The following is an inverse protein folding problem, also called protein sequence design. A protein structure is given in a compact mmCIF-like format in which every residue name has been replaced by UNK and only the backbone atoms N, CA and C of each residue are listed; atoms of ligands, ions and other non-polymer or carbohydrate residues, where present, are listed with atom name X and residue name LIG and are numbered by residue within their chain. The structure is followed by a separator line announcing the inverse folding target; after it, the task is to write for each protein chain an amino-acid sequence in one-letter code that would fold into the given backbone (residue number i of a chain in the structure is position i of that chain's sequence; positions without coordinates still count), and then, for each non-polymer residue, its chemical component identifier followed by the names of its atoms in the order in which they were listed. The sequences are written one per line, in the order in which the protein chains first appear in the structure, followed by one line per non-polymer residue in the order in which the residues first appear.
data_IF_111741103814
#
_entry.id   IF_111741103814
#
_cell.length_a   1.000
_cell.length_b   1.000
_cell.length_c   1.000
_cell.angle_alpha   90.00
_cell.angle_beta   90.00
_cell.angle_gamma   90.00
#
_symmetry.space_group_name_H-M   'P 1'
#
loop_
_entity.id
_entity.type
_entity.pdbx_description
1 polymer ?
#
# COMPACT_ATOMS: atom_id res chain seq x y z
N UNK A 1 16.78 3.64 -25.96
CA UNK A 1 16.57 2.15 -25.15
C UNK A 1 15.30 2.11 -24.72
N UNK A 2 14.47 0.77 -24.84
CA UNK A 2 13.92 0.47 -24.42
C UNK A 2 14.30 -0.15 -23.10
N UNK A 3 14.30 -0.08 -21.69
CA UNK A 3 14.84 -1.01 -20.85
C UNK A 3 13.27 -1.14 -20.38
N UNK A 4 12.94 -2.52 -19.91
CA UNK A 4 11.51 -3.08 -20.03
C UNK A 4 10.94 -2.29 -18.54
N UNK A 5 11.90 -1.72 -17.88
CA UNK A 5 11.60 -0.96 -16.56
C UNK A 5 12.28 0.32 -17.09
N UNK A 6 11.05 1.47 -16.39
CA UNK A 6 11.35 2.80 -16.86
C UNK A 6 11.95 3.06 -15.51
N UNK A 7 12.96 4.11 -15.43
CA UNK A 7 13.70 4.15 -14.41
C UNK A 7 13.00 5.39 -13.32
N UNK A 8 12.63 6.08 -14.20
CA UNK A 8 11.59 7.22 -13.83
C UNK A 8 10.31 6.39 -12.67
N UNK A 9 9.67 5.07 -13.36
CA UNK A 9 9.28 4.88 -12.86
C UNK A 9 9.26 4.12 -11.55
N UNK A 10 10.21 3.37 -11.25
CA UNK A 10 11.01 2.46 -9.76
C UNK A 10 10.72 3.90 -9.13
N UNK A 11 12.06 4.96 -9.51
CA UNK A 11 12.18 6.23 -8.47
C UNK A 11 10.86 6.74 -8.06
N UNK A 12 9.88 6.57 -8.59
CA UNK A 12 8.68 7.03 -8.14
C UNK A 12 7.85 6.33 -6.85
N UNK A 13 8.15 5.33 -7.45
CA UNK A 13 7.89 3.84 -6.66
C UNK A 13 8.35 4.01 -4.91
N UNK A 14 9.90 4.54 -4.86
CA UNK A 14 10.77 4.54 -3.99
C UNK A 14 10.41 5.81 -3.04
N UNK A 15 10.07 6.99 -3.90
CA UNK A 15 9.93 8.28 -3.51
C UNK A 15 8.35 8.05 -2.57
N UNK A 16 7.30 7.33 -3.13
CA UNK A 16 6.32 6.88 -2.55
C UNK A 16 6.66 5.88 -1.20
N UNK A 17 6.87 5.18 -1.45
CA UNK A 17 7.30 4.22 -0.24
C UNK A 17 8.48 5.07 0.69
N UNK A 18 9.28 6.11 0.73
CA UNK A 18 9.58 6.80 1.68
C UNK A 18 9.10 7.75 2.18
N UNK A 19 7.86 8.22 1.43
CA UNK A 19 7.03 9.10 2.04
C UNK A 19 6.20 8.54 2.89
N UNK A 20 5.63 7.33 2.36
CA UNK A 20 4.44 6.22 3.36
C UNK A 20 5.43 5.77 4.67
N UNK A 21 6.32 5.53 4.89
CA UNK A 21 7.27 5.05 5.62
C UNK A 21 7.48 5.69 6.87
N UNK A 22 7.88 7.45 6.53
CA UNK A 22 7.56 8.29 7.67
C UNK A 22 6.47 8.93 8.07
N UNK A 23 5.28 8.69 6.98
CA UNK A 23 3.97 8.85 7.72
C UNK A 23 3.78 7.80 8.33
N UNK A 24 3.82 6.39 8.30
CA UNK A 24 4.10 5.37 9.71
C UNK A 24 4.39 5.49 10.67
N UNK A 25 5.86 6.00 10.34
CA UNK A 25 6.67 6.53 11.58
C UNK A 25 5.96 7.47 12.53
N UNK A 26 5.49 8.68 12.00
CA UNK A 26 4.83 9.79 12.12
C UNK A 26 3.51 9.74 12.89
N UNK A 27 2.16 8.69 12.37
CA UNK A 27 1.38 8.01 13.19
C UNK A 27 1.35 7.34 14.04
N UNK A 28 2.60 6.39 14.09
CA UNK A 28 3.15 6.00 15.45
C UNK A 28 3.34 6.43 16.93
N UNK A 29 4.35 7.70 16.29
CA UNK A 29 4.63 8.66 17.34
C UNK A 29 3.84 9.11 17.98
N UNK A 30 2.20 9.73 17.15
CA UNK A 30 1.73 10.74 17.30
C UNK A 30 0.51 9.54 18.87
N UNK A 31 0.68 7.77 18.23
CA UNK A 31 -0.61 7.63 18.75
C UNK A 31 0.32 7.29 19.68
N UNK A 32 1.08 6.89 19.81
CA UNK A 32 2.24 6.86 21.24
C UNK A 32 2.04 7.59 22.34
N UNK A 33 1.72 9.40 21.96
CA UNK A 33 1.74 10.07 22.93
C UNK A 33 -0.02 10.61 22.71
N UNK A 34 -0.86 9.91 21.97
CA UNK A 34 -1.80 10.31 22.57
C UNK A 34 -3.21 9.72 22.84
N UNK A 35 -2.70 8.13 23.13
CA UNK A 35 -3.11 6.98 23.93
C UNK A 35 -4.57 6.78 23.55
N UNK A 36 -4.38 6.07 22.01
CA UNK A 36 -6.18 5.89 21.82
C UNK A 36 -6.55 4.92 22.53
N UNK A 37 -8.13 5.58 22.90
CA UNK A 37 -8.71 4.06 23.60
C UNK A 37 -8.55 2.53 22.43
N UNK A 38 -9.19 1.64 23.85
CA UNK A 38 -8.64 0.58 23.18
C UNK A 38 -10.55 0.22 22.11
N UNK A 39 -11.32 0.82 22.64
CA UNK A 39 -12.95 1.06 21.57
C UNK A 39 -12.25 1.21 20.34
N UNK A 40 -11.58 2.62 20.02
CA UNK A 40 -10.91 3.77 19.21
C UNK A 40 -10.27 2.03 18.23
N UNK A 41 -9.38 1.44 18.73
CA UNK A 41 -8.61 0.44 17.96
C UNK A 41 -9.26 -0.64 17.35
N UNK A 42 -10.26 -1.20 18.23
CA UNK A 42 -11.24 -2.13 18.10
C UNK A 42 -11.97 -1.78 16.89
N UNK A 43 -12.35 -0.40 16.86
CA UNK A 43 -13.36 0.35 15.96
C UNK A 43 -12.42 -0.31 14.00
N UNK A 44 -11.04 0.33 14.49
CA UNK A 44 -10.27 0.46 13.50
C UNK A 44 -10.25 -0.92 12.44
N UNK A 45 -9.88 -2.20 13.85
CA UNK A 45 -9.39 -3.19 14.22
C UNK A 45 -10.60 -4.17 12.94
N UNK A 46 -11.86 -3.91 13.67
CA UNK A 46 -13.15 -4.32 13.01
C UNK A 46 -13.44 -4.18 11.12
N UNK A 47 -13.10 -3.22 11.04
CA UNK A 47 -13.00 -2.57 9.28
C UNK A 47 -11.69 -3.91 8.43
N UNK A 48 -11.46 -4.82 9.40
CA UNK A 48 -10.69 -5.38 8.53
C UNK A 48 -11.13 -6.98 8.05
N UNK A 49 -11.38 -7.41 6.80
CA UNK A 49 -12.11 -8.06 6.52
C UNK A 49 -11.92 -10.02 7.36
N UNK A 50 -13.43 -9.66 7.77
CA UNK A 50 -13.37 -11.03 8.89
C UNK A 50 -12.64 -12.72 8.42
N UNK A 51 -12.74 -12.54 7.49
CA UNK A 51 -12.04 -13.53 6.82
C UNK A 51 -10.50 -13.89 6.69
N UNK A 52 -9.76 -13.02 7.76
CA UNK A 52 -8.16 -12.96 7.42
C UNK A 52 -8.15 -12.95 8.89
N UNK A 53 -9.18 -12.74 10.29
CA UNK A 53 -8.80 -12.75 11.52
C UNK A 53 -8.84 -14.54 12.14
N UNK A 54 -9.81 -15.20 11.28
CA UNK A 54 -10.55 -16.20 11.86
C UNK A 54 -9.72 -17.71 11.00
N UNK A 55 -8.87 -17.17 9.99
CA UNK A 55 -8.16 -18.55 9.62
C UNK A 55 -6.58 -18.71 9.48
N UNK A 56 -6.39 -19.62 9.46
CA UNK A 56 -4.64 -19.80 9.54
C UNK A 56 -4.14 -20.61 8.15
N UNK A 57 -2.60 -20.67 8.30
CA UNK A 57 -2.39 -21.27 7.07
C UNK A 57 -2.72 -20.91 5.10
N UNK A 58 -2.68 -21.39 4.63
CA UNK A 58 -2.39 -21.42 2.80
C UNK A 58 -4.14 -20.49 3.14
N UNK A 59 -5.04 -20.54 3.50
CA UNK A 59 -6.23 -19.75 3.67
C UNK A 59 -5.98 -18.19 3.77
N UNK A 60 -4.89 -18.13 4.76
CA UNK A 60 -4.94 -16.75 5.27
C UNK A 60 -4.16 -15.98 4.17
N UNK A 61 -3.32 -17.03 3.82
CA UNK A 61 -2.18 -16.28 2.59
C UNK A 61 -3.28 -15.94 1.47
N UNK A 62 -4.29 -16.58 1.20
CA UNK A 62 -5.42 -16.80 -0.10
C UNK A 62 -6.18 -15.25 0.55
N UNK A 63 -6.80 -15.13 1.24
CA UNK A 63 -6.85 -14.02 2.11
C UNK A 63 -6.38 -12.72 1.88
N UNK A 64 -5.34 -12.68 2.18
CA UNK A 64 -4.09 -11.63 1.94
C UNK A 64 -4.09 -11.37 0.41
N UNK A 65 -3.83 -12.20 -0.91
CA UNK A 65 -3.74 -12.31 -1.58
C UNK A 65 -4.57 -11.59 -2.49
N UNK A 66 -6.13 -11.98 -2.34
CA UNK A 66 -7.26 -11.59 -2.74
C UNK A 66 -7.62 -9.89 -2.23
N UNK A 67 -7.28 -10.14 -1.20
CA UNK A 67 -7.18 -8.31 -0.20
C UNK A 67 -6.20 -7.20 -1.22
N UNK A 68 -5.09 -7.44 -1.02
CA UNK A 68 -4.03 -6.28 -1.13
C UNK A 68 -3.88 -6.81 -2.54
N UNK A 69 -3.54 -7.75 -3.61
CA UNK A 69 -3.42 -8.37 -4.36
C UNK A 69 -4.81 -7.57 -5.81
N UNK A 70 -5.68 -7.93 -5.07
CA UNK A 70 -6.83 -7.28 -6.38
C UNK A 70 -7.77 -6.49 -5.76
N UNK A 71 -8.26 -6.71 -4.54
CA UNK A 71 -9.12 -5.60 -4.07
C UNK A 71 -8.95 -4.39 -4.14
N UNK A 72 -7.51 -4.09 -3.26
CA UNK A 72 -7.36 -2.74 -2.70
C UNK A 72 -6.54 -2.04 -4.50
N UNK A 73 -6.02 -2.53 -5.16
CA UNK A 73 -5.35 -2.54 -6.55
C UNK A 73 -6.56 -1.85 -7.86
N UNK A 74 -7.53 -2.33 -7.25
CA UNK A 74 -9.04 -2.23 -8.23
C UNK A 74 -9.66 -1.22 -7.69
N UNK A 75 -9.63 -0.74 -6.49
CA UNK A 75 -10.14 0.50 -6.03
C UNK A 75 -9.08 1.74 -5.98
N UNK A 76 -7.92 1.56 -6.16
CA UNK A 76 -6.71 2.13 -6.33
C UNK A 76 -6.84 2.97 -8.26
N UNK A 77 -7.05 1.78 -8.74
CA UNK A 77 -7.14 1.99 -10.05
C UNK A 77 -8.46 3.01 -10.58
N UNK A 78 -9.92 2.21 -9.80
CA UNK A 78 -11.12 3.05 -9.88
C UNK A 78 -10.77 4.31 -9.48
N UNK A 79 -10.32 4.74 -9.01
CA UNK A 79 -9.62 6.19 -7.79
C UNK A 79 -8.57 6.82 -8.95
N UNK A 80 -7.94 6.04 -9.95
CA UNK A 80 -7.22 6.89 -10.66
C UNK A 80 -7.75 7.55 -12.33
N UNK A 81 -8.84 6.90 -12.71
CA UNK A 81 -9.63 7.26 -13.52
C UNK A 81 -10.41 8.59 -13.35
N UNK A 82 -10.59 8.67 -12.11
CA UNK A 82 -11.49 10.09 -11.20
C UNK A 82 -10.10 10.88 -11.87
N UNK A 83 -10.62 12.12 -12.83
CA UNK A 83 -9.49 13.01 -13.51
C UNK A 83 -9.16 14.00 -12.14
N UNK A 84 -9.30 13.43 -10.54
CA UNK A 84 -8.56 14.06 -9.63
C UNK A 84 -7.13 13.80 -9.50
N UNK A 85 -6.04 14.76 -9.41
CA UNK A 85 -4.47 14.61 -9.14
C UNK A 85 -4.31 13.57 -8.00
N UNK A 86 -3.99 12.16 -7.71
CA UNK A 86 -3.56 11.96 -6.72
C UNK A 86 -4.93 11.05 -5.55
N UNK A 87 -5.83 11.00 -6.24
CA UNK A 87 -6.67 10.52 -5.40
C UNK A 87 -7.14 8.75 -5.06
N UNK A 88 -6.21 8.23 -5.79
CA UNK A 88 -5.72 6.57 -5.75
C UNK A 88 -4.88 6.45 -4.79
N UNK A 89 -3.79 7.52 -3.90
CA UNK A 89 -3.21 7.19 -2.68
C UNK A 89 -3.84 7.48 -1.46
N UNK A 90 -4.76 7.99 -1.64
CA UNK A 90 -6.10 7.53 -0.52
C UNK A 90 -5.70 6.07 0.34
N UNK A 91 -5.91 4.94 -0.28
CA UNK A 91 -5.86 3.60 -0.17
C UNK A 91 -4.28 3.18 0.39
N UNK A 92 -2.99 3.84 -0.08
CA UNK A 92 -2.23 3.66 0.81
C UNK A 92 -2.12 4.54 1.72
N UNK A 93 -2.66 5.78 1.70
CA UNK A 93 -2.31 6.29 3.38
C UNK A 93 -3.17 5.60 4.44
N UNK A 94 -4.20 5.50 4.25
CA UNK A 94 -5.05 4.42 4.81
C UNK A 94 -4.67 3.09 5.24
N UNK A 95 -3.79 2.74 4.41
CA UNK A 95 -3.28 1.01 4.86
C UNK A 95 -1.61 1.05 5.95
N UNK A 96 -0.94 2.59 5.76
CA UNK A 96 -0.29 3.11 6.77
C UNK A 96 -0.74 3.64 7.88
N UNK A 97 -1.68 4.42 8.03
CA UNK A 97 -2.21 5.45 9.20
C UNK A 97 -2.63 4.19 10.50
N UNK A 98 -3.88 3.24 9.56
CA UNK A 98 -4.01 2.54 10.20
C UNK A 98 -3.29 1.41 11.38
N UNK A 99 -2.35 0.85 10.56
CA UNK A 99 -1.39 0.35 11.31
C UNK A 99 -0.18 1.37 12.24
N UNK A 100 -0.07 2.20 11.96
CA UNK A 100 0.86 3.09 13.00
C UNK A 100 -0.12 3.36 13.73
N UNK A 101 -0.91 4.07 13.65
CA UNK A 101 -2.11 3.90 14.79
C UNK A 101 -2.32 2.60 15.45
N UNK A 102 -1.85 1.61 15.48
CA UNK A 102 -2.67 0.40 16.16
C UNK A 102 -1.17 0.16 16.96
N UNK A 103 0.25 0.39 16.25
CA UNK A 103 1.92 0.50 16.60
C UNK A 103 1.71 1.57 18.04
N UNK A 104 1.14 2.59 17.61
CA UNK A 104 1.68 3.46 18.58
C UNK A 104 1.08 3.57 19.81
N UNK A 105 -0.19 2.47 19.88
CA UNK A 105 -1.31 2.32 21.12
C UNK A 105 -0.89 0.74 21.70
N UNK A 106 0.04 0.09 20.92
CA UNK A 106 0.94 -1.15 21.53
C UNK A 106 2.25 -0.94 22.19
N UNK A 107 2.17 -0.07 21.60
CA UNK A 107 3.42 0.83 22.11
C UNK A 107 3.56 1.98 23.82
N UNK A 108 2.59 2.07 23.82
CA UNK A 108 1.96 2.68 25.07
C UNK A 108 1.27 1.42 26.30
N UNK A 109 1.28 0.72 25.48
CA UNK A 109 0.42 -0.46 26.35
C UNK A 109 1.18 -1.55 26.93
N UNK A 110 1.71 -1.68 26.58
CA UNK A 110 3.36 -2.93 26.24
C UNK A 110 4.26 -2.70 25.73
N UNK A 111 5.27 -1.90 25.91
CA UNK A 111 6.66 -1.68 24.79
C UNK A 111 7.00 -2.87 24.41
N UNK A 112 7.67 -3.83 25.09
CA UNK A 112 7.85 -5.06 24.48
C UNK A 112 7.18 -5.85 23.60
N UNK A 113 5.60 -5.66 23.96
CA UNK A 113 4.77 -6.16 22.75
C UNK A 113 4.75 -5.39 21.51
N UNK A 114 4.34 -3.91 21.88
CA UNK A 114 5.01 -2.97 20.55
C UNK A 114 6.18 -3.50 19.83
N UNK A 115 7.08 -3.13 20.34
CA UNK A 115 8.50 -3.73 19.74
C UNK A 115 8.65 -4.83 18.70
N UNK A 116 7.80 -6.26 19.72
CA UNK A 116 7.65 -7.56 18.77
C UNK A 116 6.65 -7.33 17.70
N UNK A 117 5.59 -6.64 17.70
CA UNK A 117 5.06 -6.34 17.22
C UNK A 117 5.34 -5.80 15.93
N UNK A 118 6.25 -4.70 15.65
CA UNK A 118 6.83 -4.28 14.70
C UNK A 118 7.85 -4.41 14.03
N UNK A 119 8.83 -5.24 14.54
CA UNK A 119 10.01 -6.30 14.15
C UNK A 119 8.85 -7.12 13.40
N UNK A 120 7.91 -7.89 13.94
CA UNK A 120 6.89 -9.29 12.88
C UNK A 120 6.33 -8.28 11.95
N UNK A 121 6.45 -6.77 12.07
CA UNK A 121 5.48 -6.70 10.57
C UNK A 121 6.51 -6.08 9.53
N UNK A 122 7.62 -5.79 10.00
CA UNK A 122 8.65 -4.78 9.12
C UNK A 122 8.72 -5.98 7.41
N UNK A 123 8.78 -7.14 7.61
CA UNK A 123 8.72 -7.77 6.48
C UNK A 123 7.66 -8.01 5.22
N UNK A 124 6.24 -7.88 5.93
CA UNK A 124 4.96 -8.35 5.72
C UNK A 124 4.88 -6.68 5.04
N UNK A 125 4.70 -5.42 5.73
CA UNK A 125 4.83 -3.96 5.54
C UNK A 125 5.70 -4.05 4.41
N UNK A 126 7.44 -4.05 4.35
CA UNK A 126 8.51 -3.48 2.68
C UNK A 126 7.69 -4.27 1.92
N UNK A 127 7.36 -5.72 1.94
CA UNK A 127 6.99 -5.88 0.47
C UNK A 127 5.35 -5.45 -0.25
N UNK A 128 4.53 -5.17 0.67
CA UNK A 128 3.21 -5.02 0.29
C UNK A 128 3.01 -3.34 -0.06
N UNK A 129 3.69 -2.63 0.95
CA UNK A 129 4.10 -1.27 0.47
C UNK A 129 4.88 -0.87 -0.76
N UNK A 130 5.65 -1.76 -1.10
CA UNK A 130 6.27 -1.36 -2.00
C UNK A 130 5.64 -2.12 -3.31
N UNK A 131 5.24 -3.09 -3.31
CA UNK A 131 4.37 -3.58 -4.21
C UNK A 131 3.21 -2.43 -4.71
N UNK A 132 2.58 -1.97 -4.01
CA UNK A 132 1.30 -0.91 -3.86
C UNK A 132 2.22 0.56 -4.28
N UNK A 133 3.20 0.95 -3.97
CA UNK A 133 3.99 1.68 -4.40
C UNK A 133 4.23 1.79 -6.50
N UNK A 134 4.59 0.84 -6.46
CA UNK A 134 5.05 0.20 -8.10
C UNK A 134 3.26 0.61 -8.50
N UNK A 135 2.17 0.16 -8.11
CA UNK A 135 0.94 0.38 -8.66
C UNK A 135 1.00 1.57 -8.88
N UNK A 136 0.82 2.62 -7.93
CA UNK A 136 0.98 4.24 -7.74
C UNK A 136 1.52 4.84 -8.22
N UNK A 137 2.76 4.26 -9.08
CA UNK A 137 3.43 5.06 -9.69
C UNK A 137 3.41 5.12 -11.32
N UNK A 138 2.25 4.18 -11.53
CA UNK A 138 2.02 3.62 -12.71
C UNK A 138 0.81 4.81 -13.01
N UNK A 139 -0.11 4.12 -11.81
CA UNK A 139 -1.75 4.67 -11.97
C UNK A 139 -1.26 6.40 -12.41
N UNK A 140 -0.27 7.03 -11.36
CA UNK A 140 -0.24 8.38 -11.41
C UNK A 140 0.37 8.55 -13.07
N UNK A 141 0.82 7.86 -13.69
CA UNK A 141 1.33 8.56 -15.21
C UNK A 141 -0.61 7.90 -16.12
N UNK A 142 -0.75 7.50 -15.76
CA UNK A 142 -2.61 6.86 -16.49
C UNK A 142 -3.31 7.74 -16.01
N UNK A 143 -3.32 8.46 -14.52
CA UNK A 143 -4.27 9.59 -14.41
C UNK A 143 -3.94 11.18 -15.35
N UNK A 144 -2.56 11.42 -14.65
CA UNK A 144 -1.74 12.33 -15.65
C UNK A 144 -2.02 12.30 -17.26
N UNK A 145 -2.19 11.15 -17.89
CA UNK A 145 -2.69 11.06 -19.55
C UNK A 145 -4.46 11.12 -19.47
N UNK A 146 -4.98 10.96 -18.46
CA UNK A 146 -6.68 11.09 -18.50
C UNK A 146 -6.75 12.60 -18.38
N UNK A 147 -6.03 12.84 -17.28
CA UNK A 147 -5.91 14.68 -16.76
C UNK A 147 -5.82 15.40 -17.87
N UNK A 148 -4.59 15.40 -18.99
CA UNK A 148 -4.49 15.88 -19.74
C UNK A 148 -5.59 15.78 -21.18
N UNK A 149 -6.13 14.67 -20.73
CA UNK A 149 -6.76 14.32 -22.61
C UNK A 149 -7.91 15.33 -22.48
N UNK A 150 -8.42 15.30 -21.14
CA UNK A 150 -9.42 16.22 -20.81
C UNK A 150 -9.42 17.83 -20.50
N UNK A 151 -8.31 18.26 -20.35
CA UNK A 151 -8.11 19.44 -20.03
C UNK A 151 -7.34 20.16 -21.25
N UNK A 152 -7.35 19.26 -22.13
CA UNK A 152 -6.83 19.62 -24.05
C UNK A 152 -8.02 20.01 -24.31
N UNK A 153 -9.06 19.38 -23.85
CA UNK A 153 -10.39 19.48 -24.68
C UNK A 153 -10.73 21.10 -24.91
N UNK A 154 -10.54 21.73 -23.63
CA UNK A 154 -10.82 23.35 -23.27
C UNK A 154 -9.82 24.18 -23.60
N UNK A 155 -8.66 23.66 -23.80
CA UNK A 155 -7.25 24.78 -23.80
C UNK A 155 -7.48 25.49 -25.61
N UNK A 156 -6.95 26.79 -25.50
CA UNK A 156 -7.17 27.29 -26.80
C UNK A 156 -5.58 26.59 -27.38
N UNK A 157 -4.47 26.40 -26.72
CA UNK A 157 -3.33 25.85 -26.90
C UNK A 157 -2.72 24.59 -26.16
N UNK A 158 -2.92 23.19 -26.96
CA UNK A 158 -2.92 22.11 -26.80
C UNK A 158 -1.51 21.53 -26.52
N UNK A 159 -1.38 20.92 -25.09
CA UNK A 159 -0.21 20.43 -24.25
C UNK A 159 0.37 19.12 -25.05
N UNK A 160 1.52 18.63 -25.00
CA UNK A 160 1.96 17.36 -25.18
C UNK A 160 0.81 16.40 -24.36
N UNK A 161 0.69 15.42 -25.35
CA UNK A 161 -0.27 13.98 -24.26
C UNK A 161 0.67 13.10 -24.02
N UNK A 162 0.32 12.44 -22.53
CA UNK A 162 0.90 11.45 -22.35
C UNK A 162 -0.02 10.21 -23.22
N UNK A 163 0.58 8.76 -23.39
CA UNK A 163 0.05 8.36 -24.49
C UNK A 163 -1.36 7.02 -23.10
N UNK A 164 -1.97 7.42 -23.66
CA UNK A 164 -2.92 6.83 -22.69
C UNK A 164 -2.52 4.82 -22.17
N UNK A 165 -2.60 4.57 -23.75
CA UNK A 165 -2.28 2.64 -24.25
C UNK A 165 -0.71 2.41 -23.51
N UNK A 166 0.19 3.43 -23.54
CA UNK A 166 1.46 2.79 -23.15
C UNK A 166 1.32 3.25 -21.73
N UNK A 167 0.88 3.99 -21.09
CA UNK A 167 0.25 4.26 -19.47
C UNK A 167 -0.35 3.14 -19.17
N UNK A 168 -1.26 1.96 -19.81
CA UNK A 168 -2.15 1.14 -19.17
C UNK A 168 -1.00 0.03 -19.78
N UNK A 169 -0.17 0.05 -20.86
CA UNK A 169 0.36 -1.24 -20.56
C UNK A 169 1.76 -1.27 -19.89
N UNK A 170 1.90 0.11 -19.37
CA UNK A 170 3.72 -0.35 -18.17
C UNK A 170 2.68 -0.97 -17.22
N UNK A 171 1.29 -0.34 -16.51
CA UNK A 171 0.65 -0.57 -15.41
C UNK A 171 0.63 -1.85 -15.73
N UNK A 172 0.38 -2.67 -16.48
CA UNK A 172 -0.59 -4.03 -16.11
C UNK A 172 1.23 -4.79 -16.27
N UNK A 173 2.24 -4.20 -17.21
CA UNK A 173 3.85 -5.06 -16.90
C UNK A 173 4.17 -4.77 -15.75
N UNK A 174 4.35 -4.01 -14.91
CA UNK A 174 4.91 -3.61 -13.68
C UNK A 174 3.77 -4.05 -12.51
N UNK A 175 2.60 -4.42 -12.91
CA UNK A 175 1.57 -4.78 -11.72
C UNK A 175 2.40 -6.30 -11.91
N UNK A 176 1.81 -7.13 -13.10
CA UNK A 176 2.12 -8.78 -13.17
C UNK A 176 3.61 -9.06 -13.00
N UNK A 177 4.54 -8.31 -13.00
CA UNK A 177 6.05 -8.41 -13.29
C UNK A 177 6.72 -8.05 -11.90
N UNK A 178 6.22 -7.46 -11.03
CA UNK A 178 6.33 -6.13 -9.60
C UNK A 178 6.06 -6.59 -8.89
N UNK A 179 4.54 -5.94 -8.63
CA UNK A 179 3.53 -5.73 -7.64
C UNK A 179 3.15 -7.24 -7.19
N UNK A 180 2.79 -7.66 -8.14
CA UNK A 180 1.58 -9.08 -7.40
C UNK A 180 2.78 -10.05 -6.76
N UNK A 181 4.27 -10.12 -7.32
CA UNK A 181 5.29 -11.26 -7.06
C UNK A 181 5.62 -10.58 -5.63
N UNK A 182 5.73 -9.18 -5.39
CA UNK A 182 5.71 -8.93 -4.10
C UNK A 182 4.68 -8.78 -3.23
N UNK A 183 3.40 -8.21 -3.51
CA UNK A 183 2.83 -9.20 -2.60
C UNK A 183 1.73 -10.38 -2.26
N UNK A 184 2.45 -10.96 -3.21
CA UNK A 184 2.42 -12.90 -2.77
C UNK A 184 3.11 -12.76 -1.76
N UNK A 185 4.35 -12.41 -1.73
CA UNK A 185 5.26 -12.34 -0.74
C UNK A 185 5.19 -11.93 0.58
N UNK A 186 4.61 -10.88 0.62
CA UNK A 186 3.87 -9.78 1.58
C UNK A 186 3.02 -10.81 2.40
N UNK A 187 1.65 -11.83 1.65
CA UNK A 187 0.98 -12.38 2.37
C UNK A 187 1.55 -13.48 2.96
N UNK A 188 2.41 -14.36 2.66
CA UNK A 188 3.65 -15.30 3.07
C UNK A 188 4.22 -15.13 4.77
N UNK A 189 5.06 -14.06 4.45
CA UNK A 189 5.69 -13.32 5.60
C UNK A 189 4.70 -12.94 6.96
N UNK A 190 3.60 -12.18 6.12
CA UNK A 190 2.13 -11.60 7.25
C UNK A 190 1.78 -12.95 7.63
N UNK A 191 2.10 -14.26 6.87
CA UNK A 191 0.98 -15.52 7.94
C UNK A 191 1.95 -16.57 8.29
N UNK A 192 3.67 -16.33 7.97
CA UNK A 192 4.18 -17.44 8.68
C UNK A 192 5.53 -17.23 9.29
N UNK A 193 6.11 -15.92 8.73
CA UNK A 193 7.16 -15.39 9.25
C UNK A 193 6.75 -14.25 10.80
N UNK A 194 5.81 -13.92 10.76
CA UNK A 194 5.16 -13.08 11.61
C UNK A 194 5.21 -13.70 12.89
N UNK A 195 4.19 -15.19 12.69
CA UNK A 195 4.28 -16.21 13.47
C UNK A 195 5.40 -16.45 13.96
N UNK A 196 6.36 -16.85 12.93
CA UNK A 196 7.51 -17.35 13.50
C UNK A 196 8.46 -16.19 14.40
N UNK A 197 8.14 -15.31 14.01
CA UNK A 197 8.90 -14.37 15.18
C UNK A 197 8.46 -13.85 16.17
N UNK A 198 7.26 -13.77 16.52
CA UNK A 198 6.17 -14.11 17.53
C UNK A 198 6.72 -14.85 18.53
N UNK A 199 6.65 -16.49 17.77
CA UNK A 199 6.71 -17.45 18.44
C UNK A 199 8.49 -17.62 18.89
N UNK A 200 9.20 -16.82 18.51
CA UNK A 200 10.85 -16.57 19.09
C UNK A 200 10.90 -16.09 19.87
N UNK A 201 10.15 -14.96 19.85
CA UNK A 201 10.13 -13.93 21.24
C UNK A 201 9.52 -13.99 22.45
N UNK A 202 8.33 -14.51 22.35
CA UNK A 202 7.78 -15.40 23.84
C UNK A 202 8.46 -16.59 24.11
#
# INVERSE_FOLDING_TARGET
MNSIINSNYIKRAIKLFIILTILLAFTTIVAFFFHPTEEIIKQLGNKAPKRVSETDGLIKVWGFIQTNAFYVPLQMLILALIPIPFLYLANLIVSVIIPGMMFGFLLSFSPYKGITALLAYIPHYTFEIMGLCVIASGLYILNQAIIRKITNLFRKRKKENYSLKKAITNLAKMYLLVSLPLIILAAFTETYFANFLLNLMN
#
